data_IF_544630052969
#
_entry.id   IF_544630052969
#
_cell.length_a   1.000
_cell.length_b   1.000
_cell.length_c   1.000
_cell.angle_alpha   90.00
_cell.angle_beta   90.00
_cell.angle_gamma   90.00
#
_symmetry.space_group_name_H-M   'P 1'
#
loop_
_entity.id
_entity.type
_entity.pdbx_description
1 polymer ?
#
# COMPACT_ATOMS: atom_id res chain seq x y z
N UNK A 1 51.05 11.71 -8.88
CA UNK A 1 49.50 12.11 -8.93
C UNK A 1 48.83 12.21 -10.19
N UNK A 2 48.32 11.53 -10.68
CA UNK A 2 47.02 11.81 -11.62
C UNK A 2 46.59 13.04 -11.58
N UNK A 3 46.16 14.14 -12.60
CA UNK A 3 45.11 15.23 -12.49
C UNK A 3 44.05 14.74 -12.79
N UNK A 4 43.03 15.30 -11.58
CA UNK A 4 41.92 14.90 -12.12
C UNK A 4 41.01 15.36 -13.45
N UNK A 5 41.77 16.17 -14.38
CA UNK A 5 41.43 16.10 -15.41
C UNK A 5 41.55 14.91 -16.46
N UNK A 6 42.35 14.29 -15.82
CA UNK A 6 43.00 12.83 -17.17
C UNK A 6 42.21 11.43 -16.14
N UNK A 7 41.71 11.86 -15.39
CA UNK A 7 40.34 10.54 -15.37
C UNK A 7 39.41 10.54 -16.01
N UNK A 8 39.39 9.21 -16.93
CA UNK A 8 38.43 9.23 -18.00
C UNK A 8 37.21 8.39 -17.00
N UNK A 9 36.52 8.89 -17.12
CA UNK A 9 34.83 7.90 -16.41
C UNK A 9 34.42 6.88 -17.50
N UNK A 10 34.94 6.39 -18.19
CA UNK A 10 34.71 5.74 -19.15
C UNK A 10 35.20 3.93 -18.75
N UNK A 11 34.70 3.31 -17.86
CA UNK A 11 34.81 1.79 -17.42
C UNK A 11 34.61 1.05 -18.31
N UNK A 12 35.14 1.13 -19.34
CA UNK A 12 34.72 0.03 -20.52
C UNK A 12 36.02 -0.26 -20.69
N UNK A 13 36.13 -1.96 -20.10
CA UNK A 13 37.23 -2.62 -20.92
C UNK A 13 38.11 -2.30 -22.36
N UNK A 14 39.03 -2.08 -21.86
CA UNK A 14 40.11 -2.09 -23.17
C UNK A 14 39.72 -3.47 -24.31
N UNK A 15 39.82 -3.53 -25.35
CA UNK A 15 39.29 -4.20 -26.09
C UNK A 15 40.72 -5.33 -26.11
N UNK A 16 40.30 -6.54 -26.26
CA UNK A 16 41.32 -7.52 -26.09
C UNK A 16 41.59 -7.97 -24.06
N UNK A 17 41.43 -7.18 -23.34
CA UNK A 17 41.40 -7.45 -22.13
C UNK A 17 40.34 -8.42 -21.02
N UNK A 18 39.35 -8.26 -21.59
CA UNK A 18 38.12 -9.02 -21.47
C UNK A 18 38.50 -10.44 -21.07
N UNK A 19 38.40 -11.17 -19.85
CA UNK A 19 38.94 -12.62 -20.10
C UNK A 19 37.84 -13.43 -20.85
N UNK A 20 38.30 -14.43 -21.46
CA UNK A 20 37.53 -15.54 -22.24
C UNK A 20 36.16 -15.52 -21.65
N UNK A 21 35.06 -15.83 -22.14
CA UNK A 21 34.22 -16.01 -21.51
C UNK A 21 34.10 -17.72 -21.58
N UNK A 22 34.05 -18.02 -20.38
CA UNK A 22 33.99 -19.60 -20.27
C UNK A 22 32.60 -20.21 -21.00
N UNK A 23 32.64 -21.28 -21.97
CA UNK A 23 31.36 -21.87 -22.80
C UNK A 23 30.63 -22.23 -21.80
N UNK A 24 29.73 -21.80 -21.65
CA UNK A 24 28.17 -21.77 -20.89
C UNK A 24 27.63 -23.51 -21.29
N UNK A 25 28.04 -24.31 -20.58
CA UNK A 25 27.80 -25.99 -20.60
C UNK A 25 26.90 -25.92 -19.99
N UNK A 26 26.25 -26.18 -21.38
CA UNK A 26 24.03 -25.88 -21.65
C UNK A 26 24.45 -27.29 -21.06
N UNK A 27 24.73 -28.12 -19.61
CA UNK A 27 24.31 -29.33 -19.50
C UNK A 27 22.74 -28.70 -18.54
N UNK A 28 21.44 -29.41 -18.76
CA UNK A 28 20.72 -29.14 -18.51
C UNK A 28 20.48 -28.55 -17.18
N UNK A 29 19.87 -27.40 -17.22
CA UNK A 29 19.95 -26.88 -15.65
C UNK A 29 18.47 -27.72 -14.64
N UNK A 30 19.04 -28.59 -14.20
CA UNK A 30 17.82 -29.33 -13.15
C UNK A 30 17.53 -27.80 -12.41
N UNK A 31 16.60 -27.19 -12.64
CA UNK A 31 16.52 -25.94 -11.43
C UNK A 31 16.67 -26.07 -10.15
N UNK A 32 17.35 -25.50 -9.31
CA UNK A 32 17.26 -25.87 -7.86
C UNK A 32 15.32 -25.47 -7.42
N UNK A 33 14.90 -26.42 -6.87
CA UNK A 33 13.41 -26.27 -6.61
C UNK A 33 14.12 -25.19 -5.10
N UNK A 34 13.82 -24.01 -5.18
CA UNK A 34 14.25 -23.22 -3.65
C UNK A 34 12.55 -23.45 -3.01
N UNK A 35 12.72 -24.35 -2.11
CA UNK A 35 11.20 -24.04 -1.44
C UNK A 35 11.23 -22.39 -1.07
N UNK A 36 9.37 -22.57 -1.25
CA UNK A 36 8.72 -20.90 -1.07
C UNK A 36 9.05 -20.18 0.39
N UNK A 37 9.92 -19.41 0.65
CA UNK A 37 10.18 -18.88 1.77
C UNK A 37 9.38 -17.75 1.87
N UNK A 38 8.66 -17.71 2.87
CA UNK A 38 8.11 -16.30 3.50
C UNK A 38 8.45 -15.77 4.38
N UNK A 39 9.21 -14.38 4.09
CA UNK A 39 9.24 -13.44 4.73
C UNK A 39 8.80 -12.38 5.96
N UNK A 40 8.46 -12.99 7.09
CA UNK A 40 7.31 -11.73 8.05
C UNK A 40 8.48 -10.42 8.44
N UNK A 41 7.92 -10.01 7.91
CA UNK A 41 8.38 -8.51 8.36
C UNK A 41 7.55 -7.19 9.15
N UNK A 42 8.24 -6.79 10.26
CA UNK A 42 7.40 -6.01 11.08
C UNK A 42 7.04 -4.44 9.54
N UNK A 43 5.81 -4.15 10.22
CA UNK A 43 5.39 -3.43 8.75
C UNK A 43 6.17 -2.10 9.48
N UNK A 44 6.94 -0.83 8.82
CA UNK A 44 6.98 0.30 9.25
C UNK A 44 6.42 0.92 10.37
N UNK A 45 6.87 1.37 11.65
CA UNK A 45 6.07 1.79 12.99
C UNK A 45 5.13 3.09 12.34
N UNK A 46 5.07 3.82 10.95
CA UNK A 46 4.25 4.91 10.86
C UNK A 46 2.95 4.72 11.20
N UNK A 47 2.52 5.45 12.15
CA UNK A 47 0.77 5.43 12.47
C UNK A 47 0.53 6.53 12.36
N UNK A 48 -0.67 6.45 11.63
CA UNK A 48 -1.48 7.33 11.38
C UNK A 48 -2.64 7.27 12.03
N UNK A 49 -3.53 8.28 12.54
CA UNK A 49 -4.89 8.51 13.65
C UNK A 49 -5.76 8.65 12.88
N UNK A 50 -7.25 7.83 12.29
CA UNK A 50 -8.28 8.81 12.31
C UNK A 50 -7.79 8.95 10.64
N UNK A 51 -7.93 8.01 10.31
CA UNK A 51 -8.06 7.42 8.58
C UNK A 51 -9.59 7.53 7.88
N UNK A 52 -10.32 8.00 8.36
CA UNK A 52 -11.52 7.59 7.66
C UNK A 52 -12.02 7.66 6.27
N UNK A 53 -11.28 8.79 5.88
CA UNK A 53 -11.65 9.50 4.53
C UNK A 53 -10.69 8.57 3.64
N UNK A 54 -9.81 7.67 3.71
CA UNK A 54 -8.40 7.29 3.30
C UNK A 54 -9.27 6.11 2.17
N UNK A 55 -8.73 6.04 1.08
CA UNK A 55 -8.99 5.02 -0.21
C UNK A 55 -8.02 4.00 -0.39
N UNK A 56 -7.75 2.59 0.79
CA UNK A 56 -6.98 2.12 0.78
C UNK A 56 -6.25 1.28 -0.05
N UNK A 57 -7.67 1.12 -1.19
CA UNK A 57 -6.74 0.35 -2.55
C UNK A 57 -6.50 1.41 -3.78
N UNK A 58 -6.87 2.71 -3.53
CA UNK A 58 -6.25 3.75 -4.69
C UNK A 58 -4.72 4.27 -4.17
N UNK A 59 -4.83 5.09 -2.61
CA UNK A 59 -3.98 4.91 -2.34
C UNK A 59 -2.93 4.73 -1.98
N UNK A 60 -3.26 2.99 -1.08
CA UNK A 60 -1.77 2.57 -0.36
C UNK A 60 -1.70 1.18 -1.81
N UNK A 61 -2.40 0.86 -2.32
CA UNK A 61 -1.94 -0.06 -3.68
C UNK A 61 -1.97 0.56 -4.77
N UNK A 62 -2.59 1.45 -5.32
CA UNK A 62 -2.45 2.38 -6.74
C UNK A 62 -3.65 1.77 -7.64
N UNK A 63 -4.38 1.04 -6.83
CA UNK A 63 -5.39 0.12 -7.72
C UNK A 63 -6.35 1.30 -8.10
N UNK A 64 -6.67 1.56 -9.35
CA UNK A 64 -7.53 2.11 -10.43
C UNK A 64 -8.75 1.05 -11.16
N UNK A 65 -9.85 1.28 -10.72
CA UNK A 65 -10.78 0.21 -11.88
C UNK A 65 -11.06 0.89 -13.17
N UNK A 66 -11.09 2.83 -12.88
CA UNK A 66 -10.94 3.45 -14.13
C UNK A 66 -10.45 4.73 -14.06
N UNK A 67 -9.22 4.69 -14.72
CA UNK A 67 -8.37 6.15 -14.37
C UNK A 67 -9.72 7.71 -14.35
N UNK A 68 -10.51 7.33 -15.64
CA UNK A 68 -11.07 9.10 -16.18
C UNK A 68 -11.93 8.83 -14.97
N UNK A 69 -12.78 7.59 -14.58
CA UNK A 69 -14.08 7.63 -13.24
C UNK A 69 -13.63 8.12 -12.50
N UNK A 70 -12.38 7.66 -11.49
CA UNK A 70 -11.55 7.65 -10.43
C UNK A 70 -12.00 8.99 -9.61
N UNK A 71 -11.78 9.99 -10.16
CA UNK A 71 -12.05 11.71 -9.24
C UNK A 71 -13.33 11.44 -9.16
N UNK A 72 -15.05 10.93 -9.77
CA UNK A 72 -15.93 10.89 -9.60
C UNK A 72 -16.12 10.20 -8.26
N UNK A 73 -15.78 8.81 -8.60
CA UNK A 73 -15.92 7.41 -7.72
C UNK A 73 -15.19 8.12 -6.24
N UNK A 74 -14.02 8.93 -5.90
CA UNK A 74 -13.33 9.18 -5.36
C UNK A 74 -14.14 10.47 -4.19
N UNK A 75 -14.62 11.01 -5.17
CA UNK A 75 -15.49 12.12 -4.43
C UNK A 75 -17.18 11.64 -4.17
N UNK A 76 -17.37 10.64 -4.75
CA UNK A 76 -18.71 10.15 -4.16
C UNK A 76 -18.40 9.37 -2.76
N UNK A 77 -17.33 8.41 -2.58
CA UNK A 77 -16.84 7.92 -1.62
C UNK A 77 -16.24 8.78 -0.46
N UNK A 78 -16.18 9.89 -0.65
CA UNK A 78 -15.71 11.03 0.39
C UNK A 78 -17.28 11.37 0.88
N UNK A 79 -18.48 11.85 0.22
CA UNK A 79 -19.64 12.47 0.63
C UNK A 79 -20.01 11.35 1.54
N UNK A 80 -19.80 10.01 0.34
CA UNK A 80 -21.18 8.93 1.56
C UNK A 80 -20.38 8.47 2.83
N UNK A 81 -19.07 9.22 2.83
CA UNK A 81 -18.15 8.80 4.05
C UNK A 81 -18.47 9.56 5.23
N UNK A 82 -18.76 11.09 5.00
CA UNK A 82 -19.67 11.75 5.77
C UNK A 82 -20.53 11.52 6.67
N UNK A 83 -21.52 10.69 6.65
CA UNK A 83 -22.69 10.47 7.14
C UNK A 83 -21.91 9.01 8.17
N UNK A 84 -21.50 8.54 7.86
CA UNK A 84 -20.85 7.18 7.87
C UNK A 84 -19.62 7.34 8.87
N UNK A 85 -19.33 8.59 9.25
CA UNK A 85 -18.71 9.04 10.23
C UNK A 85 -18.51 8.50 11.33
N UNK A 86 -19.23 8.55 12.03
CA UNK A 86 -19.56 7.88 13.86
C UNK A 86 -19.67 6.34 13.53
N UNK A 87 -19.91 6.12 12.45
CA UNK A 87 -19.79 4.25 12.28
C UNK A 87 -18.66 4.24 12.63
N UNK A 88 -17.89 4.54 11.10
CA UNK A 88 -15.98 4.54 11.40
C UNK A 88 -15.00 4.64 12.83
N UNK A 89 -15.80 5.79 13.20
CA UNK A 89 -15.09 6.16 14.85
C UNK A 89 -15.70 4.91 15.49
N UNK A 90 -16.59 4.24 15.48
CA UNK A 90 -16.96 2.90 16.33
C UNK A 90 -16.56 1.78 16.01
N UNK A 91 -15.72 1.28 14.50
CA UNK A 91 -15.54 0.26 14.19
C UNK A 91 -13.41 1.02 15.01
N UNK A 92 -13.22 1.84 14.52
CA UNK A 92 -11.89 2.21 15.08
C UNK A 92 -11.95 3.25 15.96
N UNK A 93 -11.23 3.52 16.80
CA UNK A 93 -11.55 4.88 17.68
C UNK A 93 -10.25 5.68 16.89
N UNK A 94 -10.70 6.93 17.48
CA UNK A 94 -9.63 8.10 16.90
C UNK A 94 -8.44 7.90 17.31
N UNK A 95 -7.99 7.57 18.28
CA UNK A 95 -6.70 7.20 19.20
C UNK A 95 -6.01 5.86 19.00
N UNK A 96 -6.64 5.22 17.91
CA UNK A 96 -6.01 3.92 17.85
C UNK A 96 -5.32 3.95 16.58
N UNK A 97 -4.05 3.81 16.22
CA UNK A 97 -3.24 3.89 15.03
C UNK A 97 -3.50 3.03 14.14
N UNK A 98 -3.48 3.49 12.97
CA UNK A 98 -3.57 2.90 11.82
C UNK A 98 -2.24 2.65 11.06
N UNK A 99 -1.56 1.41 10.63
CA UNK A 99 -0.82 1.32 9.85
C UNK A 99 -0.99 1.27 8.61
N UNK A 100 -0.75 2.70 7.75
CA UNK A 100 -0.66 2.84 6.23
C UNK A 100 -0.24 2.02 5.39
N UNK A 101 1.09 1.54 5.75
CA UNK A 101 1.52 0.23 5.17
C UNK A 101 1.24 -0.68 5.04
N UNK A 102 0.36 -1.18 5.37
CA UNK A 102 -0.75 -2.24 5.46
C UNK A 102 0.26 -3.89 5.50
N UNK A 103 -0.43 -4.60 4.89
CA UNK A 103 0.82 -6.06 5.11
C UNK A 103 1.62 -6.73 3.56
N UNK A 104 1.16 -5.41 2.70
CA UNK A 104 2.03 -5.84 1.15
C UNK A 104 3.38 -5.04 1.28
N UNK A 105 4.33 -5.22 1.19
CA UNK A 105 6.17 -4.52 0.93
C UNK A 105 5.53 -3.25 -0.08
N UNK A 106 5.71 -2.30 0.21
CA UNK A 106 5.75 -0.75 -0.80
C UNK A 106 6.91 -1.26 -1.91
N UNK A 107 5.92 -1.27 -3.22
CA UNK A 107 6.50 -1.92 -4.47
C UNK A 107 6.53 -3.25 -5.02
N UNK A 108 5.45 -4.13 -3.96
CA UNK A 108 5.35 -5.51 -4.39
C UNK A 108 3.86 -5.19 -4.83
N UNK A 109 3.55 -6.26 -5.95
CA UNK A 109 2.33 -5.92 -6.86
C UNK A 109 1.06 -6.53 -5.83
N UNK A 110 0.24 -6.00 -4.99
CA UNK A 110 -0.67 -6.74 -4.22
C UNK A 110 -1.97 -6.88 -4.62
N UNK A 111 -2.31 -7.80 -4.35
CA UNK A 111 -3.91 -8.65 -5.05
C UNK A 111 -5.03 -7.32 -4.98
N UNK A 112 -5.76 -7.28 -5.70
CA UNK A 112 -6.95 -6.40 -5.63
C UNK A 112 -8.06 -7.47 -4.04
N UNK A 113 -8.28 -6.89 -2.76
CA UNK A 113 -8.69 -7.21 -1.79
C UNK A 113 -10.07 -6.46 -1.57
N UNK A 114 -11.28 -7.03 -1.70
CA UNK A 114 -12.00 -6.95 -1.24
C UNK A 114 -12.74 -7.21 0.03
N UNK A 115 -12.44 -5.70 0.96
CA UNK A 115 -12.98 -5.69 2.49
C UNK A 115 -14.08 -6.06 2.53
N UNK A 116 -14.64 -6.99 3.16
CA UNK A 116 -16.12 -7.38 3.23
C UNK A 116 -16.25 -6.14 4.22
N UNK A 117 -17.68 -5.61 4.25
CA UNK A 117 -17.90 -4.69 5.28
C UNK A 117 -18.08 -5.05 6.77
N UNK A 118 -17.12 -4.53 7.78
CA UNK A 118 -17.43 -4.61 9.38
C UNK A 118 -18.69 -4.35 9.42
N UNK A 119 -19.32 -5.73 10.24
CA UNK A 119 -20.70 -5.36 10.96
C UNK A 119 -20.13 -5.29 12.46
N UNK A 120 -20.02 -4.13 13.34
CA UNK A 120 -19.85 -3.98 15.06
C UNK A 120 -20.96 -3.74 15.61
N UNK A 121 -21.56 -3.94 16.56
CA UNK A 121 -22.77 -3.46 17.44
C UNK A 121 -22.32 -2.56 17.63
N UNK A 122 -20.98 -1.83 18.30
CA UNK A 122 -20.47 -0.94 19.28
C UNK A 122 -20.37 0.19 17.92
N UNK A 123 -20.59 -0.22 16.83
CA UNK A 123 -20.10 1.12 15.49
C UNK A 123 -21.77 1.29 15.27
N UNK A 124 -22.57 0.53 15.42
CA UNK A 124 -24.14 0.27 15.15
C UNK A 124 -24.75 1.41 15.98
N UNK A 125 -24.09 1.05 17.54
CA UNK A 125 -24.51 2.14 18.98
C UNK A 125 -23.87 3.61 18.52
N UNK A 126 -22.91 3.89 17.88
CA UNK A 126 -22.11 5.01 17.90
C UNK A 126 -22.78 6.34 16.86
N UNK A 127 -22.98 5.22 15.33
CA UNK A 127 -24.21 5.78 14.56
C UNK A 127 -25.42 5.98 15.05
N UNK A 128 -25.99 5.27 15.67
CA UNK A 128 -27.11 5.21 16.60
C UNK A 128 -27.30 6.29 17.14
N UNK A 129 -26.22 6.50 18.31
CA UNK A 129 -26.49 8.34 18.93
C UNK A 129 -25.72 8.97 18.24
N UNK A 130 -25.18 9.17 16.93
CA UNK A 130 -25.22 10.30 16.30
C UNK A 130 -26.31 10.72 15.26
N UNK A 131 -26.89 9.97 15.07
CA UNK A 131 -28.59 10.40 14.31
C UNK A 131 -29.53 10.91 15.48
N UNK A 132 -29.53 10.32 16.54
CA UNK A 132 -30.35 10.08 17.47
C UNK A 132 -29.97 11.77 18.28
N UNK A 133 -28.65 11.84 18.42
CA UNK A 133 -28.11 13.82 19.13
C UNK A 133 -28.74 14.37 18.08
N UNK A 134 -28.53 14.35 16.28
CA UNK A 134 -28.92 15.29 15.51
C UNK A 134 -30.41 15.65 15.41
N UNK A 135 -30.98 14.87 15.46
CA UNK A 135 -32.62 15.16 15.54
C UNK A 135 -33.04 15.50 16.86
N UNK A 136 -32.21 15.72 17.54
CA UNK A 136 -33.15 16.40 19.16
C UNK A 136 -32.24 17.11 19.42
N UNK A 137 -30.76 17.70 18.59
CA UNK A 137 -30.56 19.57 18.23
C UNK A 137 -31.11 20.07 17.12
N UNK A 138 -31.35 19.57 15.88
CA UNK A 138 -32.29 20.07 15.05
C UNK A 138 -33.52 20.07 15.19
N UNK A 139 -34.22 21.35 15.40
CA UNK A 139 -35.62 21.55 15.36
C UNK A 139 -36.27 21.00 14.16
#
# INVERSE_FOLDING_TARGET
>A
MKSIRDISYDIRPMPGTLPKECPLITTGYNGRHFSQTCFQWKASALCTKGAYFENVQLERYGHSMCPIMEPVISGARFFLTVPMLPYKMGIKPPNECDYTLGHYRPGSCSPYMLDPFPISIRAILFEGAAIGGAVALLP
#
